data_IF_035454133745
#
_entry.id   IF_035454133745
#
_cell.length_a   1.000
_cell.length_b   1.000
_cell.length_c   1.000
_cell.angle_alpha   90.00
_cell.angle_beta   90.00
_cell.angle_gamma   90.00
#
_symmetry.space_group_name_H-M   'P 1'
#
loop_
_entity.id
_entity.type
_entity.pdbx_description
1 polymer ?
#
# COMPACT_ATOMS: atom_id res chain seq x y z
N UNK A 1 -26.47 -58.26 -32.21
CA UNK A 1 -25.61 -57.95 -30.71
C UNK A 1 -24.46 -56.86 -30.99
N UNK A 2 -24.91 -55.89 -30.09
CA UNK A 2 -24.14 -54.62 -29.55
C UNK A 2 -23.00 -54.46 -29.14
N UNK A 3 -21.45 -53.96 -29.40
CA UNK A 3 -20.87 -54.39 -28.57
C UNK A 3 -20.82 -53.23 -27.66
N UNK A 4 -20.79 -53.44 -26.44
CA UNK A 4 -20.79 -52.19 -25.31
C UNK A 4 -19.22 -51.81 -25.30
N UNK A 5 -19.00 -50.78 -25.66
CA UNK A 5 -17.87 -50.15 -25.26
C UNK A 5 -17.27 -49.98 -23.87
N UNK A 6 -16.03 -50.34 -24.27
CA UNK A 6 -15.64 -50.49 -22.52
C UNK A 6 -15.40 -48.63 -22.01
N UNK A 7 -16.19 -48.99 -20.54
CA UNK A 7 -16.03 -47.49 -19.87
C UNK A 7 -14.94 -47.27 -19.28
N UNK A 8 -14.14 -46.45 -19.35
CA UNK A 8 -12.71 -46.52 -18.86
C UNK A 8 -12.72 -45.26 -17.65
N UNK A 9 -12.69 -46.12 -16.35
CA UNK A 9 -13.03 -45.35 -15.23
C UNK A 9 -11.97 -44.87 -14.92
N UNK A 10 -11.70 -43.47 -13.98
CA UNK A 10 -10.10 -43.15 -13.82
C UNK A 10 -9.95 -43.52 -12.68
N UNK A 11 -8.42 -43.69 -12.87
CA UNK A 11 -7.15 -43.83 -11.86
C UNK A 11 -7.33 -43.30 -10.54
N UNK A 12 -6.58 -43.49 -9.51
CA UNK A 12 -6.54 -42.81 -7.83
C UNK A 12 -5.29 -42.10 -8.66
N UNK A 13 -4.48 -42.49 -9.31
CA UNK A 13 -3.13 -42.01 -9.49
C UNK A 13 -3.59 -40.53 -10.70
N UNK A 14 -4.51 -40.87 -11.14
CA UNK A 14 -4.98 -39.59 -12.53
C UNK A 14 -5.64 -38.36 -11.49
N UNK A 15 -6.56 -38.68 -10.64
CA UNK A 15 -6.90 -37.68 -9.71
C UNK A 15 -5.63 -37.32 -8.74
N UNK A 16 -4.90 -38.26 -8.28
CA UNK A 16 -3.53 -37.40 -7.35
C UNK A 16 -2.96 -36.61 -8.48
N UNK A 17 -2.31 -36.89 -9.49
CA UNK A 17 -1.68 -35.89 -10.53
C UNK A 17 -2.36 -34.14 -11.15
N UNK A 18 -3.79 -34.86 -11.33
CA UNK A 18 -4.52 -33.59 -11.19
C UNK A 18 -5.01 -32.33 -9.95
N UNK A 19 -4.76 -33.11 -9.24
CA UNK A 19 -4.72 -32.25 -7.98
C UNK A 19 -3.13 -32.08 -7.70
N UNK A 20 -2.43 -32.26 -7.78
CA UNK A 20 -0.90 -31.44 -7.57
C UNK A 20 -0.86 -30.44 -8.66
N UNK A 21 -1.05 -30.80 -9.93
CA UNK A 21 -1.19 -29.94 -10.84
C UNK A 21 -1.54 -28.36 -10.58
N UNK A 22 -2.96 -28.70 -9.79
CA UNK A 22 -4.03 -27.31 -9.60
C UNK A 22 -3.07 -27.03 -8.80
N UNK A 23 -2.86 -27.79 -7.17
CA UNK A 23 -2.55 -27.42 -6.35
C UNK A 23 -0.60 -25.98 -6.49
N UNK A 24 0.18 -26.78 -7.48
CA UNK A 24 1.27 -26.01 -8.02
C UNK A 24 0.62 -24.71 -8.70
N UNK A 25 -0.21 -24.73 -9.46
CA UNK A 25 -0.81 -23.70 -9.93
C UNK A 25 -1.36 -22.96 -9.37
N UNK A 26 -2.16 -22.94 -8.52
CA UNK A 26 -2.99 -22.20 -7.27
C UNK A 26 -1.85 -21.37 -6.47
N UNK A 27 -0.98 -22.13 -6.50
CA UNK A 27 0.97 -21.61 -5.52
C UNK A 27 1.22 -20.47 -6.36
N UNK A 28 1.63 -20.53 -7.54
CA UNK A 28 2.17 -19.51 -8.30
C UNK A 28 0.86 -18.40 -8.35
N UNK A 29 -0.22 -18.50 -8.84
CA UNK A 29 -0.69 -17.15 -8.81
C UNK A 29 -1.23 -16.42 -7.37
N UNK A 30 -1.33 -16.98 -6.21
CA UNK A 30 -0.96 -16.74 -4.83
C UNK A 30 0.42 -15.66 -5.00
N UNK A 31 1.10 -16.39 -5.28
CA UNK A 31 2.87 -15.42 -5.13
C UNK A 31 2.56 -14.09 -6.16
N UNK A 32 2.35 -14.44 -7.65
CA UNK A 32 2.20 -12.82 -8.24
C UNK A 32 1.25 -12.01 -7.60
N UNK A 33 0.28 -12.46 -7.36
CA UNK A 33 -0.53 -11.58 -6.31
C UNK A 33 0.16 -10.81 -5.28
N UNK A 34 0.71 -11.46 -4.63
CA UNK A 34 1.78 -10.91 -3.29
C UNK A 34 2.64 -9.82 -4.17
N UNK A 35 3.18 -10.18 -5.34
CA UNK A 35 4.44 -9.33 -5.44
C UNK A 35 3.83 -8.03 -6.51
N UNK A 36 2.80 -8.19 -6.80
CA UNK A 36 1.98 -6.87 -7.40
C UNK A 36 1.52 -6.24 -5.93
N UNK A 37 1.04 -6.95 -5.10
CA UNK A 37 0.71 -5.63 -4.05
C UNK A 37 2.00 -4.88 -3.12
N UNK A 38 3.07 -5.39 -3.13
CA UNK A 38 3.86 -5.25 -2.53
C UNK A 38 4.30 -4.03 -3.33
N UNK A 39 4.54 -4.52 -4.98
CA UNK A 39 4.95 -3.10 -5.77
C UNK A 39 4.07 -1.87 -5.87
N UNK A 40 2.69 -2.07 -5.66
CA UNK A 40 1.61 -1.57 -5.87
C UNK A 40 1.74 -0.80 -4.58
N UNK A 41 2.05 -1.30 -3.06
CA UNK A 41 2.38 -0.51 -2.09
C UNK A 41 4.13 0.17 -1.49
N UNK A 42 4.72 -0.27 -2.62
CA UNK A 42 6.27 0.91 -2.29
C UNK A 42 6.00 1.99 -2.96
N UNK A 43 5.17 1.82 -4.33
CA UNK A 43 4.96 3.29 -5.52
C UNK A 43 3.56 4.32 -4.78
N UNK A 44 3.07 3.78 -3.73
CA UNK A 44 1.98 4.73 -2.92
C UNK A 44 3.07 5.09 -1.87
N UNK A 45 3.86 4.43 -0.85
CA UNK A 45 4.83 5.15 0.00
C UNK A 45 5.77 5.84 -0.39
N UNK A 46 6.31 5.74 -1.66
CA UNK A 46 7.31 6.60 -1.91
C UNK A 46 6.54 7.91 -2.51
N UNK A 47 5.41 7.82 -3.57
CA UNK A 47 4.81 8.88 -3.78
C UNK A 47 3.91 9.86 -2.29
N UNK A 48 3.31 8.94 -1.12
CA UNK A 48 2.83 9.58 -0.13
C UNK A 48 4.35 10.71 0.39
N UNK A 49 5.16 10.26 0.31
CA UNK A 49 6.58 10.34 1.45
C UNK A 49 7.10 11.80 0.35
N UNK A 50 6.93 12.06 -1.20
CA UNK A 50 7.20 12.81 -2.24
C UNK A 50 6.35 14.43 -1.93
N UNK A 51 4.79 13.61 -1.82
CA UNK A 51 3.70 15.22 -1.47
C UNK A 51 4.27 15.28 -0.04
N UNK A 52 4.51 14.64 0.76
CA UNK A 52 4.42 15.81 2.45
C UNK A 52 5.73 16.05 2.29
N UNK A 53 6.74 15.94 1.76
CA UNK A 53 8.06 16.50 1.61
C UNK A 53 7.67 17.57 0.68
N UNK A 54 7.00 17.95 -0.09
CA UNK A 54 6.61 18.84 -1.35
C UNK A 54 5.79 20.24 -0.46
N UNK A 55 4.66 19.19 0.33
CA UNK A 55 3.77 20.36 1.37
C UNK A 55 4.55 20.85 2.43
N UNK A 56 5.59 20.54 2.93
CA UNK A 56 6.52 20.63 3.73
C UNK A 56 7.26 21.81 3.24
N UNK A 57 7.94 21.73 2.04
CA UNK A 57 8.65 22.91 1.39
C UNK A 57 7.82 23.70 1.36
N UNK A 58 6.53 23.56 1.00
CA UNK A 58 5.37 24.51 0.27
C UNK A 58 4.93 25.60 1.69
N UNK A 59 5.04 24.51 2.71
CA UNK A 59 4.45 25.42 4.17
C UNK A 59 5.70 26.08 4.51
N UNK A 60 6.74 25.66 4.65
CA UNK A 60 8.06 26.83 5.16
C UNK A 60 8.46 27.98 4.02
N UNK A 61 7.63 27.48 3.14
CA UNK A 61 8.22 28.88 1.70
C UNK A 61 7.06 30.04 1.84
N UNK A 62 6.23 29.95 2.08
CA UNK A 62 4.86 30.52 2.56
C UNK A 62 4.93 30.97 3.60
N UNK A 63 4.96 30.17 4.97
CA UNK A 63 4.62 30.63 5.66
C UNK A 63 3.43 29.97 6.51
N UNK A 64 2.34 28.94 5.53
CA UNK A 64 1.32 28.48 5.69
C UNK A 64 1.38 27.60 6.74
N UNK A 65 0.03 26.72 7.47
CA UNK A 65 0.62 26.31 8.54
C UNK A 65 -0.25 24.69 7.50
N UNK A 66 0.26 23.94 6.82
CA UNK A 66 -0.12 22.41 6.04
C UNK A 66 -0.02 21.76 7.39
N UNK A 67 -1.48 20.30 7.05
CA UNK A 67 -1.32 19.58 7.57
C UNK A 67 -1.83 17.93 6.32
N UNK A 68 -1.65 17.05 7.06
CA UNK A 68 -2.01 15.69 6.37
C UNK A 68 -3.10 15.02 7.38
N UNK A 69 -4.00 14.72 6.20
CA UNK A 69 -4.74 14.32 7.08
C UNK A 69 -5.32 13.08 5.98
N UNK A 70 -5.90 11.55 6.42
CA UNK A 70 -6.39 10.80 5.57
C UNK A 70 -7.72 11.08 5.58
N UNK A 71 -8.59 10.48 4.34
CA UNK A 71 -9.38 10.38 4.55
C UNK A 71 -10.34 9.32 3.19
N UNK A 72 -11.31 8.82 3.42
CA UNK A 72 -11.61 7.08 2.48
C UNK A 72 -11.34 7.79 1.50
N UNK A 73 -10.64 6.91 0.72
CA UNK A 73 -9.98 6.33 -0.35
C UNK A 73 -8.99 7.64 -0.96
N UNK A 74 -8.60 8.24 -0.11
CA UNK A 74 -7.32 9.47 -0.30
C UNK A 74 -7.20 9.58 0.71
N UNK A 75 -6.26 11.20 0.60
CA UNK A 75 -6.13 11.83 1.62
C UNK A 75 -6.14 13.23 1.50
N UNK A 76 -6.22 14.35 2.21
CA UNK A 76 -5.85 15.74 2.20
C UNK A 76 -4.59 16.39 2.63
N UNK A 77 -4.74 17.71 1.87
CA UNK A 77 -3.60 18.34 2.77
C UNK A 77 -4.03 19.77 3.10
N UNK A 78 -4.85 19.97 4.16
CA UNK A 78 -5.17 20.75 4.99
C UNK A 78 -4.46 22.12 4.88
N UNK A 79 -5.02 22.98 4.72
CA UNK A 79 -4.18 24.82 4.57
C UNK A 79 -3.38 25.07 3.57
N UNK A 80 -4.02 24.32 2.58
CA UNK A 80 -3.59 24.99 1.12
C UNK A 80 -4.53 25.87 0.87
N UNK A 81 -4.91 26.51 -0.28
CA UNK A 81 -5.65 27.58 -1.13
C UNK A 81 -6.93 27.22 -1.56
N UNK A 82 -6.55 25.45 -2.34
CA UNK A 82 -7.35 25.03 -2.68
C UNK A 82 -7.26 23.14 -2.11
N UNK A 83 -7.87 23.00 -1.38
CA UNK A 83 -7.63 21.47 -0.89
C UNK A 83 -8.28 20.70 -1.86
N UNK A 84 -7.43 19.98 -2.43
CA UNK A 84 -7.21 18.68 -3.41
C UNK A 84 -7.41 17.72 -2.35
N UNK A 85 -8.71 16.49 -2.69
CA UNK A 85 -8.49 15.29 -2.59
C UNK A 85 -7.83 14.71 -3.27
N UNK A 86 -6.09 13.96 -2.91
CA UNK A 86 -5.58 13.14 -3.45
C UNK A 86 -6.42 11.85 -3.19
N UNK A 87 -6.63 10.89 -4.25
CA UNK A 87 -6.76 9.55 -4.21
C UNK A 87 -5.94 8.80 -4.05
N UNK A 88 -5.90 7.68 -3.20
CA UNK A 88 -4.71 6.37 -3.23
C UNK A 88 -4.66 5.83 -4.72
N UNK A 89 -3.81 5.61 -5.27
CA UNK A 89 -3.47 4.71 -6.54
C UNK A 89 -3.89 3.46 -6.39
N UNK A 90 -4.43 3.04 -5.25
CA UNK A 90 -5.19 1.37 -5.17
C UNK A 90 -6.21 2.03 -4.23
N UNK A 91 -7.38 1.77 -4.59
CA UNK A 91 -8.99 1.53 -4.03
C UNK A 91 -8.77 0.75 -2.54
N UNK A 92 -8.21 -0.16 -2.22
CA UNK A 92 -7.86 -1.27 -1.49
C UNK A 92 -7.16 -0.91 -0.11
N UNK A 93 -6.52 0.31 -0.66
CA UNK A 93 -5.45 1.30 0.43
C UNK A 93 -6.11 1.24 1.79
N UNK A 94 -5.73 1.24 2.63
CA UNK A 94 -6.08 1.64 4.40
C UNK A 94 -4.34 2.02 4.68
N UNK A 95 -5.15 3.30 5.53
CA UNK A 95 -3.96 3.96 6.09
C UNK A 95 -4.34 4.00 7.70
N UNK A 96 -3.75 3.90 8.35
CA UNK A 96 -3.37 4.15 9.77
C UNK A 96 -2.85 5.15 10.20
N UNK A 97 -3.42 6.32 10.31
CA UNK A 97 -2.63 7.52 10.76
C UNK A 97 -2.91 7.86 12.17
N UNK A 98 -2.54 7.77 13.37
CA UNK A 98 -3.02 8.01 14.43
C UNK A 98 -3.30 9.56 14.79
N UNK A 99 -3.12 10.57 14.10
CA UNK A 99 -3.58 11.83 13.95
C UNK A 99 -3.12 12.58 12.80
N UNK A 100 -3.49 14.10 12.51
CA UNK A 100 -3.39 15.01 11.35
C UNK A 100 -1.55 15.29 11.44
N UNK A 101 -1.11 15.27 10.33
CA UNK A 101 0.46 15.54 10.35
C UNK A 101 0.77 16.93 10.07
N UNK A 102 1.28 17.32 11.12
CA UNK A 102 1.64 18.56 11.18
C UNK A 102 2.54 18.57 10.13
N UNK A 103 2.56 19.50 8.77
CA UNK A 103 4.21 19.84 7.98
C UNK A 103 4.76 20.38 8.05
N UNK A 104 4.43 21.82 8.97
CA UNK A 104 5.14 23.08 9.12
C UNK A 104 4.09 24.41 9.35
N UNK A 105 4.89 25.52 9.22
CA UNK A 105 5.82 26.26 8.93
C UNK A 105 7.03 26.01 9.66
N UNK A 106 6.98 25.61 10.70
CA UNK A 106 8.69 25.28 11.81
C UNK A 106 9.19 24.55 11.15
N UNK A 107 10.69 24.44 11.10
CA UNK A 107 12.33 24.42 10.74
C UNK A 107 11.68 22.46 11.04
N UNK A 108 11.54 22.43 12.17
CA UNK A 108 11.07 21.10 13.30
C UNK A 108 9.48 21.15 13.07
N UNK A 109 9.21 19.48 12.58
CA UNK A 109 7.84 19.02 13.19
C UNK A 109 7.95 18.05 14.10
N UNK A 110 6.86 17.94 14.77
CA UNK A 110 6.87 16.35 15.56
C UNK A 110 6.98 15.15 15.16
N UNK A 111 7.74 14.07 15.53
CA UNK A 111 8.50 13.03 14.90
C UNK A 111 6.74 12.04 14.69
N UNK A 112 6.81 11.94 12.95
CA UNK A 112 5.27 11.56 12.67
C UNK A 112 5.33 9.70 11.92
N UNK A 113 4.68 9.19 12.00
CA UNK A 113 4.30 7.85 11.24
C UNK A 113 3.13 7.91 10.56
N UNK A 114 3.57 7.04 9.53
CA UNK A 114 1.64 6.93 8.49
C UNK A 114 2.14 5.42 8.28
N UNK A 115 1.41 4.94 8.50
CA UNK A 115 0.99 3.19 7.70
C UNK A 115 0.14 2.94 6.95
N UNK A 116 0.69 2.57 5.70
CA UNK A 116 0.25 2.17 4.53
C UNK A 116 -0.02 0.86 4.45
N UNK A 117 -1.26 -0.23 3.77
CA UNK A 117 -1.51 -1.10 4.34
C UNK A 117 -2.50 -1.83 3.03
N UNK A 118 -1.74 -2.71 1.98
CA UNK A 118 -2.67 -3.45 1.30
C UNK A 118 -2.15 -4.31 1.03
N UNK A 119 -3.86 -5.54 1.53
CA UNK A 119 -3.39 -6.71 1.84
C UNK A 119 -2.90 -7.14 2.73
N UNK A 120 -2.22 -8.00 2.79
CA UNK A 120 -0.92 -8.49 3.83
C UNK A 120 -0.01 -8.02 3.92
N UNK A 121 0.27 -7.00 2.91
CA UNK A 121 1.46 -6.20 3.18
C UNK A 121 1.66 -4.59 3.84
N UNK A 122 2.15 -4.50 4.76
CA UNK A 122 2.33 -3.29 4.97
C UNK A 122 4.04 -2.18 5.00
N UNK A 123 3.67 -0.56 4.71
CA UNK A 123 5.16 0.06 4.85
C UNK A 123 4.91 1.05 5.61
N UNK A 124 5.63 2.10 6.23
CA UNK A 124 5.84 2.64 6.97
C UNK A 124 6.30 4.37 6.09
N UNK A 125 5.52 5.66 6.36
CA UNK A 125 6.20 6.40 5.85
C UNK A 125 6.16 6.91 6.91
N UNK A 126 7.77 7.91 7.75
CA UNK A 126 8.08 8.52 8.99
C UNK A 126 9.25 9.71 8.71
N UNK A 127 8.95 10.15 9.75
CA UNK A 127 10.11 11.25 10.16
C UNK A 127 10.13 11.02 11.33
N UNK A 128 11.89 11.88 11.83
CA UNK A 128 12.07 12.25 13.34
C UNK A 128 11.73 13.66 13.18
N UNK A 129 10.92 14.30 12.35
CA UNK A 129 10.86 15.86 12.24
C UNK A 129 12.02 16.83 11.60
N UNK A 130 13.37 16.36 12.12
CA UNK A 130 14.06 16.86 11.17
C UNK A 130 14.98 16.33 9.96
N UNK A 131 14.95 15.35 9.62
CA UNK A 131 15.45 14.45 7.92
C UNK A 131 13.57 14.58 7.46
N UNK A 132 14.22 14.71 6.17
CA UNK A 132 12.60 13.88 4.91
C UNK A 132 12.14 12.41 5.55
N UNK A 133 10.65 12.14 5.22
CA UNK A 133 10.08 11.44 5.33
C UNK A 133 10.63 10.30 4.67
N UNK A 134 10.97 9.20 5.17
CA UNK A 134 11.24 8.19 4.25
C UNK A 134 10.53 6.84 4.63
N UNK A 135 10.68 5.89 3.59
CA UNK A 135 9.72 4.60 3.11
C UNK A 135 10.37 3.48 3.98
N UNK A 136 10.07 2.84 4.83
CA UNK A 136 10.44 1.24 5.54
C UNK A 136 9.62 0.63 5.93
N UNK A 137 10.00 -0.49 6.61
CA UNK A 137 9.43 -1.24 7.07
C UNK A 137 8.83 -1.55 8.52
N UNK A 138 8.02 -2.16 9.12
CA UNK A 138 7.41 -1.35 10.09
C UNK A 138 8.32 -1.39 11.70
N UNK A 139 9.48 -2.67 11.50
CA UNK A 139 9.90 -2.77 12.32
C UNK A 139 12.00 -2.07 12.29
N UNK A 140 11.36 -1.53 10.97
CA UNK A 140 13.03 -0.57 10.30
C UNK A 140 13.06 1.12 10.49
N UNK A 141 12.38 1.73 11.20
CA UNK A 141 12.22 3.04 11.79
C UNK A 141 12.14 3.35 12.71
#
# INVERSE_FOLDING_TARGET
MNPRAPVRGFTLIELMVVLVVIAMGAAGVALSLRDSSQTALDREADRLAAVLESARAQSRATGARLSFRPVPEGFVIDGQPQVERQRWLNPDMQVAASAAVELGPEPMIAPSRITLQLADQTRVVATDGLRPFKVGEVDGL
#
